data_IF_954762592723
#
_entry.id   IF_954762592723
#
_cell.length_a   1.000
_cell.length_b   1.000
_cell.length_c   1.000
_cell.angle_alpha   90.00
_cell.angle_beta   90.00
_cell.angle_gamma   90.00
#
_symmetry.space_group_name_H-M   'P 1'
#
loop_
_entity.id
_entity.type
_entity.pdbx_description
1 polymer ?
#
# COMPACT_ATOMS: atom_id res chain seq x y z
N UNK A 1 -25.64 5.80 -82.47
CA UNK A 1 -24.08 5.73 -81.80
C UNK A 1 -24.70 5.02 -80.55
N UNK A 2 -24.42 3.73 -80.62
CA UNK A 2 -24.03 2.45 -80.83
C UNK A 2 -22.29 2.90 -80.48
N UNK A 3 -21.24 2.17 -79.93
CA UNK A 3 -21.31 0.73 -79.69
C UNK A 3 -20.31 0.90 -78.34
N UNK A 4 -21.42 -0.13 -77.33
CA UNK A 4 -20.94 -1.63 -77.41
C UNK A 4 -19.23 -2.14 -76.26
N UNK A 5 -18.91 -2.44 -75.13
CA UNK A 5 -19.74 -3.92 -74.90
C UNK A 5 -18.27 -4.87 -75.34
N UNK A 6 -17.61 -5.07 -74.23
CA UNK A 6 -17.26 -6.85 -74.25
C UNK A 6 -15.88 -6.95 -74.97
N UNK A 7 -14.86 -8.10 -74.10
CA UNK A 7 -14.38 -9.29 -74.71
C UNK A 7 -12.60 -8.82 -74.16
N UNK A 8 -11.50 -9.38 -73.88
CA UNK A 8 -11.51 -11.04 -73.59
C UNK A 8 -9.97 -10.59 -75.04
N UNK A 9 -8.68 -11.80 -74.43
CA UNK A 9 -8.53 -12.64 -73.71
C UNK A 9 -7.08 -13.30 -73.75
N UNK A 10 -6.55 -14.02 -72.40
CA UNK A 10 -5.31 -14.43 -72.35
C UNK A 10 -4.08 -13.05 -72.77
N UNK A 11 -2.72 -13.77 -72.85
CA UNK A 11 -2.30 -14.75 -72.34
C UNK A 11 -0.81 -14.39 -71.98
N UNK A 12 0.10 -14.64 -70.87
CA UNK A 12 0.09 -16.24 -70.60
C UNK A 12 0.31 -16.73 -68.96
N UNK A 13 1.65 -17.17 -68.68
CA UNK A 13 1.40 -17.48 -67.25
C UNK A 13 2.89 -17.55 -66.56
N UNK A 14 2.61 -17.28 -65.26
CA UNK A 14 3.78 -17.88 -64.38
C UNK A 14 3.39 -18.59 -63.28
N UNK A 15 2.72 -19.56 -62.99
CA UNK A 15 2.98 -20.37 -62.05
C UNK A 15 4.13 -20.32 -60.79
N UNK A 16 3.85 -20.47 -59.91
CA UNK A 16 4.67 -20.59 -58.54
C UNK A 16 3.85 -20.75 -57.46
N UNK A 17 3.67 -22.14 -57.56
CA UNK A 17 3.08 -23.05 -56.50
C UNK A 17 4.05 -23.25 -55.95
N UNK A 18 4.32 -23.23 -54.75
CA UNK A 18 4.58 -23.60 -53.66
C UNK A 18 4.41 -23.00 -52.15
N UNK A 19 3.61 -24.51 -52.29
CA UNK A 19 3.85 -25.00 -50.98
C UNK A 19 3.03 -24.99 -50.03
N UNK A 20 2.11 -25.28 -49.64
CA UNK A 20 1.38 -25.72 -48.24
C UNK A 20 2.08 -26.24 -47.07
N UNK A 21 3.42 -25.82 -46.79
CA UNK A 21 4.30 -26.53 -45.44
C UNK A 21 3.30 -26.35 -44.04
N UNK A 22 2.61 -27.71 -44.19
CA UNK A 22 1.66 -27.71 -42.64
C UNK A 22 2.93 -28.30 -41.94
N UNK A 23 3.45 -26.98 -41.13
CA UNK A 23 4.06 -27.06 -40.04
C UNK A 23 3.44 -27.30 -38.87
N UNK A 24 3.14 -28.50 -37.89
CA UNK A 24 2.57 -29.54 -37.27
C UNK A 24 2.67 -28.54 -35.70
N UNK A 25 3.24 -27.46 -35.34
CA UNK A 25 3.61 -26.69 -34.32
C UNK A 25 3.30 -25.33 -34.20
N UNK A 26 2.09 -24.99 -33.77
CA UNK A 26 1.96 -23.98 -32.71
C UNK A 26 2.80 -22.53 -32.96
N UNK A 27 2.37 -21.60 -33.43
CA UNK A 27 2.06 -20.16 -33.17
C UNK A 27 1.44 -19.42 -33.92
N UNK A 28 0.93 -18.21 -33.47
CA UNK A 28 0.28 -17.23 -34.14
C UNK A 28 -0.88 -16.93 -35.05
N UNK A 29 -2.19 -16.97 -34.96
CA UNK A 29 -2.80 -16.34 -35.18
C UNK A 29 -2.79 -15.22 -36.29
N UNK A 30 -3.34 -15.80 -37.47
CA UNK A 30 -3.45 -14.85 -38.71
C UNK A 30 -4.86 -13.88 -38.38
N UNK A 31 -4.14 -13.09 -37.83
CA UNK A 31 -4.92 -11.57 -37.36
C UNK A 31 -4.61 -10.90 -38.42
N UNK A 32 -5.86 -10.37 -38.94
CA UNK A 32 -6.37 -9.29 -40.37
C UNK A 32 -5.85 -7.79 -39.65
N UNK A 33 -5.23 -7.17 -40.22
CA UNK A 33 -5.18 -5.35 -39.59
C UNK A 33 -6.70 -4.80 -40.56
N UNK A 34 -7.67 -4.88 -39.51
CA UNK A 34 -8.61 -3.84 -39.56
C UNK A 34 -8.97 -3.56 -37.98
N UNK A 35 -8.83 -2.32 -37.91
CA UNK A 35 -9.03 -2.00 -36.21
C UNK A 35 -10.49 -2.00 -35.78
N UNK A 36 -11.28 -2.77 -35.98
CA UNK A 36 -12.24 -3.27 -36.11
C UNK A 36 -12.70 -4.19 -35.18
N UNK A 37 -11.69 -5.82 -35.49
CA UNK A 37 -11.35 -6.67 -34.89
C UNK A 37 -11.06 -6.87 -32.93
N UNK A 38 -10.64 -5.66 -32.83
CA UNK A 38 -9.88 -5.35 -31.53
C UNK A 38 -11.06 -5.46 -30.35
N UNK A 39 -11.27 -7.10 -29.51
CA UNK A 39 -11.98 -7.49 -28.71
C UNK A 39 -12.32 -6.30 -27.71
N UNK A 40 -11.11 -5.05 -27.74
CA UNK A 40 -11.39 -4.24 -26.69
C UNK A 40 -12.98 -3.12 -27.73
N UNK A 41 -13.12 -3.01 -28.54
CA UNK A 41 -14.10 -1.81 -28.80
C UNK A 41 -15.83 -2.84 -28.78
N UNK A 42 -15.44 -4.11 -29.10
CA UNK A 42 -16.98 -4.89 -28.79
C UNK A 42 -17.28 -4.98 -27.46
N UNK A 43 -16.69 -4.68 -26.30
CA UNK A 43 -16.95 -4.41 -24.93
C UNK A 43 -17.23 -2.95 -25.06
N UNK A 44 -16.78 -1.87 -25.82
CA UNK A 44 -16.88 -0.05 -25.26
C UNK A 44 -18.08 -0.29 -26.43
N UNK A 45 -18.18 -1.17 -27.20
CA UNK A 45 -20.19 -0.70 -28.39
C UNK A 45 -20.68 -1.37 -27.28
N UNK A 46 -20.84 -2.60 -26.70
CA UNK A 46 -21.80 -2.89 -25.64
C UNK A 46 -21.72 -1.95 -24.07
N UNK A 47 -20.56 -1.50 -24.07
CA UNK A 47 -21.16 -0.39 -22.66
C UNK A 47 -21.75 0.44 -23.06
N UNK A 48 -21.55 0.99 -23.99
CA UNK A 48 -22.43 2.09 -24.59
C UNK A 48 -24.19 1.74 -24.64
N UNK A 49 -24.12 0.68 -25.18
CA UNK A 49 -25.79 0.65 -25.16
C UNK A 49 -26.21 -0.70 -23.62
N UNK A 50 -25.06 -0.49 -22.62
CA UNK A 50 -25.40 -1.31 -21.36
C UNK A 50 -25.96 0.25 -20.52
N UNK A 51 -25.47 1.54 -21.11
CA UNK A 51 -26.01 2.21 -20.14
C UNK A 51 -27.23 3.13 -20.32
N UNK A 52 -28.05 3.09 -18.79
CA UNK A 52 -29.33 3.30 -19.23
C UNK A 52 -29.33 5.04 -19.72
N UNK A 53 -30.20 5.17 -20.60
CA UNK A 53 -30.11 6.81 -21.01
C UNK A 53 -30.11 7.98 -20.22
N UNK A 54 -30.66 8.19 -19.06
CA UNK A 54 -30.55 9.00 -17.67
C UNK A 54 -29.38 9.32 -17.84
N UNK A 55 -28.72 8.22 -17.77
CA UNK A 55 -26.63 8.81 -17.21
C UNK A 55 -26.13 9.47 -18.61
N UNK A 56 -26.67 9.25 -19.03
CA UNK A 56 -26.36 9.99 -20.18
C UNK A 56 -26.47 11.44 -20.89
N UNK A 57 -27.82 11.39 -20.37
CA UNK A 57 -28.62 13.01 -20.05
C UNK A 57 -28.52 13.63 -19.02
N UNK A 58 -27.79 13.38 -17.50
CA UNK A 58 -27.97 13.84 -16.80
C UNK A 58 -26.63 15.07 -16.54
N UNK A 59 -25.73 14.87 -17.57
CA UNK A 59 -24.38 16.36 -17.43
C UNK A 59 -25.13 17.73 -18.33
N UNK A 60 -26.39 17.13 -18.65
CA UNK A 60 -27.09 18.29 -19.76
C UNK A 60 -27.74 18.95 -19.31
N UNK A 61 -28.79 18.77 -18.41
CA UNK A 61 -29.25 19.62 -17.72
C UNK A 61 -28.45 20.32 -16.40
N UNK A 62 -28.00 19.65 -15.70
CA UNK A 62 -27.14 19.77 -14.64
C UNK A 62 -25.46 21.29 -15.63
N UNK A 63 -25.08 20.98 -16.61
CA UNK A 63 -24.44 22.26 -17.16
C UNK A 63 -25.67 23.34 -17.41
N UNK A 64 -26.44 23.37 -18.34
CA UNK A 64 -27.64 24.44 -18.97
C UNK A 64 -27.84 25.13 -17.37
N UNK A 65 -28.82 24.17 -16.57
CA UNK A 65 -28.98 24.91 -15.17
C UNK A 65 -27.95 25.55 -14.19
N UNK A 66 -26.65 24.92 -14.28
CA UNK A 66 -25.30 25.71 -13.35
C UNK A 66 -25.09 26.93 -14.28
N UNK A 67 -24.97 27.02 -16.10
CA UNK A 67 -24.81 28.05 -16.46
C UNK A 67 -25.77 29.48 -16.07
N UNK A 68 -27.15 28.92 -15.86
CA UNK A 68 -28.56 29.95 -15.74
C UNK A 68 -28.20 30.36 -14.19
N UNK A 69 -28.02 29.64 -13.30
CA UNK A 69 -27.74 30.15 -12.23
C UNK A 69 -26.52 31.12 -12.31
N UNK A 70 -25.19 30.77 -12.68
CA UNK A 70 -23.83 31.60 -12.90
C UNK A 70 -24.50 33.03 -13.45
N UNK A 71 -25.12 32.90 -14.52
CA UNK A 71 -25.99 34.44 -14.95
C UNK A 71 -26.92 35.03 -14.05
N UNK A 72 -27.29 34.52 -13.29
CA UNK A 72 -28.12 35.29 -12.27
C UNK A 72 -27.89 35.21 -11.27
N UNK A 73 -26.33 34.66 -10.24
CA UNK A 73 -25.95 34.68 -9.31
C UNK A 73 -25.01 36.33 -9.26
N UNK A 74 -24.21 36.31 -10.61
CA UNK A 74 -23.30 37.04 -10.76
C UNK A 74 -22.87 38.31 -10.11
N UNK A 75 -24.15 39.10 -10.53
CA UNK A 75 -24.10 40.31 -9.20
C UNK A 75 -24.15 40.35 -7.78
N UNK A 76 -24.62 39.30 -7.50
CA UNK A 76 -24.78 39.04 -5.63
C UNK A 76 -23.52 38.46 -5.38
N UNK A 77 -22.75 38.19 -6.16
CA UNK A 77 -21.22 37.39 -6.43
C UNK A 77 -20.71 38.55 -5.86
N UNK A 78 -20.55 39.49 -6.43
CA UNK A 78 -19.65 40.35 -6.80
C UNK A 78 -20.06 41.10 -5.27
N UNK A 79 -21.44 41.49 -4.78
CA UNK A 79 -21.08 41.64 -2.90
C UNK A 79 -20.94 41.05 -2.10
N UNK A 80 -21.19 39.70 -2.35
CA UNK A 80 -21.01 38.55 -1.29
C UNK A 80 -19.53 38.41 -1.33
N UNK A 81 -19.06 38.20 -2.31
CA UNK A 81 -17.27 38.17 -2.33
C UNK A 81 -16.45 39.22 -1.86
N UNK A 82 -16.92 40.58 -1.92
CA UNK A 82 -16.39 41.59 -1.52
C UNK A 82 -16.47 41.44 0.02
N UNK A 83 -17.82 41.32 0.68
CA UNK A 83 -17.66 41.14 2.27
C UNK A 83 -17.84 39.95 2.57
N UNK A 84 -17.05 39.00 1.62
CA UNK A 84 -16.60 37.55 2.29
C UNK A 84 -14.82 37.85 2.07
N UNK A 85 -14.13 38.74 1.16
CA UNK A 85 -12.81 38.56 1.70
C UNK A 85 -12.47 40.03 2.29
N UNK A 86 -13.16 41.00 2.99
CA UNK A 86 -13.27 41.62 4.35
C UNK A 86 -13.13 40.68 5.50
N UNK A 87 -13.77 39.71 5.33
CA UNK A 87 -13.83 38.77 6.21
C UNK A 87 -12.80 38.12 7.07
N UNK A 88 -12.42 37.76 8.79
CA UNK A 88 -11.12 37.37 8.93
C UNK A 88 -10.89 35.83 8.62
N UNK A 89 -12.48 35.22 8.67
CA UNK A 89 -12.59 33.77 8.41
C UNK A 89 -12.46 33.53 7.32
N UNK A 90 -12.96 34.37 6.01
CA UNK A 90 -12.48 33.91 4.60
C UNK A 90 -11.07 33.60 4.83
N UNK A 91 -10.65 34.56 4.89
CA UNK A 91 -8.95 34.85 4.96
C UNK A 91 -8.33 33.59 5.46
N UNK A 92 -8.51 33.20 6.71
CA UNK A 92 -8.39 31.96 7.07
C UNK A 92 -9.04 30.61 6.68
N UNK A 93 -9.57 30.38 5.91
CA UNK A 93 -9.94 29.36 5.22
C UNK A 93 -9.54 28.98 4.13
N UNK A 94 -9.43 30.46 3.36
CA UNK A 94 -8.44 30.42 1.86
C UNK A 94 -6.89 29.88 2.08
N UNK A 95 -6.52 30.55 3.00
CA UNK A 95 -5.29 30.11 4.01
C UNK A 95 -5.07 28.16 3.73
N UNK A 96 -6.16 27.72 4.38
CA UNK A 96 -6.45 26.99 4.53
C UNK A 96 -6.61 25.91 3.19
N UNK A 97 -7.36 26.31 2.29
CA UNK A 97 -7.55 25.37 0.98
C UNK A 97 -6.70 25.89 0.17
N UNK A 98 -6.33 27.29 0.27
CA UNK A 98 -4.64 27.03 -0.88
C UNK A 98 -3.11 26.03 -0.53
N UNK A 99 -3.36 26.51 0.85
CA UNK A 99 -2.50 25.37 1.16
C UNK A 99 -2.40 23.83 0.94
N UNK A 100 -3.29 23.52 0.40
CA UNK A 100 -3.76 21.98 0.13
C UNK A 100 -4.43 21.36 1.19
N UNK A 101 -5.08 22.21 1.93
CA UNK A 101 -5.75 21.05 3.23
C UNK A 101 -5.47 20.56 4.80
N UNK A 102 -3.84 21.45 4.69
CA UNK A 102 -3.27 21.46 5.77
C UNK A 102 -2.58 19.88 6.27
N UNK A 103 -2.94 19.08 5.28
CA UNK A 103 -3.17 17.73 5.62
C UNK A 103 -1.49 17.16 5.54
N UNK A 104 -1.05 17.77 4.11
CA UNK A 104 0.83 17.17 4.14
C UNK A 104 1.49 17.66 5.74
N UNK A 105 0.94 18.99 6.06
CA UNK A 105 1.95 19.42 7.78
C UNK A 105 0.93 18.98 8.55
N UNK A 106 0.29 18.25 8.93
CA UNK A 106 -0.52 17.35 9.76
C UNK A 106 -0.19 16.12 9.89
N UNK A 107 0.16 15.54 8.49
CA UNK A 107 0.75 14.25 8.62
C UNK A 107 2.06 14.65 9.07
N UNK A 108 3.28 15.33 8.54
CA UNK A 108 4.81 15.42 8.62
C UNK A 108 4.77 15.86 10.30
N UNK A 109 4.20 16.47 10.89
CA UNK A 109 4.23 17.40 12.00
C UNK A 109 3.91 16.04 13.21
N UNK A 110 3.35 15.10 12.74
CA UNK A 110 2.09 13.93 13.28
C UNK A 110 3.18 12.53 13.14
N UNK A 111 3.18 12.30 11.84
CA UNK A 111 3.88 11.14 11.70
C UNK A 111 5.68 11.09 11.73
N UNK A 112 6.20 11.97 11.33
CA UNK A 112 7.52 12.68 11.10
C UNK A 112 8.02 12.24 12.94
N UNK A 113 7.42 13.38 13.08
CA UNK A 113 7.71 13.61 14.25
C UNK A 113 7.80 12.52 15.26
N UNK A 114 7.16 12.00 15.42
CA UNK A 114 6.56 10.58 16.52
C UNK A 114 7.26 9.38 16.03
N UNK A 115 7.65 9.41 14.41
CA UNK A 115 8.25 8.39 14.63
C UNK A 115 10.10 8.65 14.62
N UNK A 116 10.11 10.12 14.54
CA UNK A 116 11.73 10.63 14.53
C UNK A 116 12.38 10.68 16.02
N UNK A 117 10.90 10.82 16.70
CA UNK A 117 11.47 10.44 18.45
C UNK A 117 11.09 9.25 18.86
N UNK A 118 10.67 8.57 18.79
CA UNK A 118 10.60 7.00 18.51
C UNK A 118 11.78 6.31 18.21
N UNK A 119 12.59 7.24 17.05
CA UNK A 119 13.56 6.47 16.62
C UNK A 119 14.75 6.72 17.05
N UNK A 120 14.93 8.33 17.77
CA UNK A 120 15.78 8.25 19.08
C UNK A 120 15.92 7.86 19.83
N UNK A 121 14.89 7.62 21.14
CA UNK A 121 14.80 7.26 22.38
C UNK A 121 14.79 6.08 22.44
N UNK A 122 13.95 4.48 21.01
CA UNK A 122 13.88 3.65 21.29
C UNK A 122 15.43 2.68 20.35
N UNK A 123 15.26 3.40 19.57
CA UNK A 123 16.03 2.56 18.42
C UNK A 123 17.49 3.12 18.50
N UNK A 124 17.91 4.29 18.95
CA UNK A 124 19.15 5.12 19.18
C UNK A 124 19.43 4.58 20.24
N UNK A 125 19.17 5.33 21.08
CA UNK A 125 19.71 5.56 22.66
C UNK A 125 19.45 3.95 23.03
N UNK A 126 18.72 2.77 23.19
CA UNK A 126 18.04 1.30 23.89
C UNK A 126 19.53 0.92 22.81
N UNK A 127 19.52 0.83 21.39
CA UNK A 127 20.43 0.06 20.93
C UNK A 127 21.86 0.28 20.78
N UNK A 128 22.19 1.54 20.53
CA UNK A 128 23.71 1.97 20.65
C UNK A 128 23.85 1.98 22.28
N UNK A 129 23.62 2.78 23.60
CA UNK A 129 24.02 2.86 24.74
C UNK A 129 23.88 1.36 25.02
N UNK A 130 22.81 0.76 25.01
CA UNK A 130 22.53 -1.27 25.76
C UNK A 130 23.46 -1.60 24.48
N UNK A 131 23.81 -1.76 23.60
CA UNK A 131 24.87 -2.70 22.88
C UNK A 131 26.58 -2.43 23.69
N UNK A 132 26.83 -0.50 23.46
CA UNK A 132 28.08 -0.34 23.75
C UNK A 132 28.01 -1.05 25.43
N UNK A 133 27.12 -0.79 26.33
CA UNK A 133 27.55 -1.32 27.83
C UNK A 133 27.81 -2.74 27.88
N UNK A 134 26.93 -3.49 27.15
CA UNK A 134 26.97 -5.02 26.72
C UNK A 134 28.10 -5.73 26.28
N UNK A 135 28.77 -5.23 25.17
CA UNK A 135 29.92 -5.01 23.94
C UNK A 135 30.81 -4.32 24.65
N UNK A 136 31.11 -3.82 25.91
CA UNK A 136 32.06 -2.68 26.63
C UNK A 136 32.53 -3.91 27.44
N UNK A 137 33.82 -3.46 28.07
CA UNK A 137 34.70 -4.09 28.58
C UNK A 137 34.12 -4.47 30.26
N UNK A 138 32.98 -3.12 30.46
CA UNK A 138 32.59 -3.51 31.92
C UNK A 138 30.74 -4.66 31.44
N UNK A 139 29.95 -4.49 30.52
CA UNK A 139 29.69 -5.55 30.14
C UNK A 139 30.07 -6.89 30.00
N UNK A 140 31.26 -7.15 29.62
CA UNK A 140 31.99 -8.38 29.32
C UNK A 140 32.02 -8.68 30.67
N UNK A 141 32.98 -7.93 31.32
CA UNK A 141 33.43 -8.33 33.06
C UNK A 141 31.95 -8.67 33.96
N UNK A 142 30.98 -8.25 34.03
CA UNK A 142 29.62 -8.09 34.52
C UNK A 142 29.49 -9.61 34.42
N UNK A 143 29.47 -10.00 32.90
CA UNK A 143 28.65 -11.46 32.49
C UNK A 143 29.59 -12.66 32.37
N UNK A 144 30.81 -12.23 32.67
CA UNK A 144 31.44 -13.17 33.01
C UNK A 144 31.77 -13.70 34.32
N UNK A 145 31.88 -12.51 35.09
CA UNK A 145 31.71 -13.05 36.85
C UNK A 145 30.37 -13.46 37.38
N UNK A 146 28.89 -12.98 36.28
CA UNK A 146 27.80 -13.67 36.94
C UNK A 146 27.74 -15.01 36.53
N UNK A 147 28.45 -15.29 35.43
CA UNK A 147 28.80 -16.79 35.04
C UNK A 147 29.82 -17.70 36.03
N UNK A 148 30.83 -17.22 36.26
CA UNK A 148 31.49 -18.00 37.34
C UNK A 148 30.95 -17.84 38.32
N UNK A 149 30.19 -16.78 39.13
CA UNK A 149 29.21 -17.12 40.30
C UNK A 149 28.53 -18.24 40.01
N UNK A 150 27.93 -18.48 39.00
CA UNK A 150 27.17 -19.95 38.55
C UNK A 150 27.70 -21.19 38.28
N UNK A 151 28.88 -21.15 38.10
CA UNK A 151 29.64 -22.15 38.07
C UNK A 151 30.13 -22.67 39.25
N UNK A 152 30.55 -21.63 40.02
CA UNK A 152 30.94 -22.11 41.71
C UNK A 152 29.75 -22.48 42.48
N UNK A 153 28.42 -21.71 42.15
CA UNK A 153 27.21 -22.15 43.05
C UNK A 153 27.22 -23.51 42.45
N UNK A 154 27.43 -24.38 41.49
CA UNK A 154 27.29 -25.13 40.76
C UNK A 154 28.19 -26.55 41.48
N UNK A 155 29.49 -26.03 41.70
CA UNK A 155 30.59 -26.96 42.02
C UNK A 155 30.62 -26.94 43.67
N UNK A 156 30.41 -25.89 44.05
CA UNK A 156 30.02 -25.52 45.86
C UNK A 156 28.86 -26.38 46.10
N UNK A 157 28.49 -27.46 45.14
CA UNK A 157 27.38 -28.72 46.05
C UNK A 157 25.48 -27.73 45.82
N UNK A 158 25.65 -26.37 45.93
CA UNK A 158 24.85 -26.12 46.27
C UNK A 158 23.14 -26.57 45.84
N UNK A 159 23.07 -26.96 44.71
CA UNK A 159 22.12 -27.71 44.26
C UNK A 159 21.87 -28.84 44.71
N UNK A 160 23.19 -30.06 45.15
CA UNK A 160 22.84 -31.15 45.72
C UNK A 160 22.63 -30.63 47.08
N UNK A 161 22.95 -30.01 47.54
CA UNK A 161 22.60 -29.61 49.05
C UNK A 161 20.98 -29.30 49.02
N UNK A 162 20.57 -28.52 48.34
CA UNK A 162 19.00 -27.96 48.29
C UNK A 162 18.06 -29.29 48.00
N UNK A 163 18.82 -29.84 46.88
CA UNK A 163 17.78 -31.35 46.71
C UNK A 163 17.66 -31.94 47.81
N UNK A 164 19.06 -32.08 48.56
CA UNK A 164 18.83 -33.27 49.66
C UNK A 164 18.26 -32.84 50.61
N UNK A 165 18.16 -31.78 51.12
CA UNK A 165 17.71 -30.83 52.31
C UNK A 165 15.98 -31.24 52.08
N UNK A 166 16.05 -30.76 50.83
CA UNK A 166 13.93 -31.12 49.90
C UNK A 166 13.25 -33.08 50.40
N UNK A 167 14.28 -33.31 50.61
CA UNK A 167 13.93 -35.14 50.33
C UNK A 167 14.28 -35.64 52.08
N UNK A 168 15.05 -34.77 52.97
CA UNK A 168 14.91 -35.42 53.90
C UNK A 168 13.87 -34.87 55.02
N UNK A 169 13.73 -36.33 56.12
CA UNK A 169 12.14 -35.89 56.58
C UNK A 169 11.73 -34.87 57.24
N UNK A 170 10.00 -34.73 57.28
CA UNK A 170 9.31 -33.18 57.40
C UNK A 170 9.25 -33.70 59.12
N UNK A 171 9.81 -32.06 59.52
CA UNK A 171 9.53 -31.91 61.19
C UNK A 171 9.04 -32.39 61.77
N UNK A 172 8.14 -33.15 61.76
CA UNK A 172 6.85 -34.23 62.70
C UNK A 172 7.88 -35.62 62.78
N UNK A 173 8.87 -35.78 62.49
CA UNK A 173 9.47 -37.10 62.28
C UNK A 173 9.83 -37.19 63.92
N UNK A 174 10.88 -36.00 64.33
CA UNK A 174 11.16 -35.92 65.74
C UNK A 174 10.20 -36.55 67.01
N UNK A 175 8.83 -36.29 66.75
CA UNK A 175 7.72 -36.78 67.86
C UNK A 175 7.34 -37.41 67.81
N UNK A 176 7.89 -38.79 67.02
CA UNK A 176 7.40 -40.38 67.38
C UNK A 176 8.61 -41.33 67.61
N UNK A 177 9.28 -40.64 68.31
CA UNK A 177 10.27 -41.40 69.16
C UNK A 177 10.56 -41.27 70.61
N UNK A 178 10.09 -40.18 70.84
CA UNK A 178 9.92 -40.16 72.47
C UNK A 178 8.65 -40.69 73.30
N UNK A 179 7.87 -41.49 72.82
CA UNK A 179 7.08 -42.33 73.80
C UNK A 179 7.12 -44.23 73.22
N UNK A 180 7.81 -44.54 73.82
CA UNK A 180 8.67 -46.18 73.99
C UNK A 180 9.52 -46.30 75.06
#
# INVERSE_FOLDING_TARGET
MGWKQERSTGVEAKGRGRESVIDPKNHSQIRFCSPFVLPKNEILAESEFAAPTITKLIPIPFSTSGAYVVYNVNPVVDQFQRAFQTSTISNQLYSFFNKCWFFDQVLNDFLVRSFQRFGYEVSFEALDKGAIEILGPYGISYTFRRLAERISQLQSGFVVRRVRYDTWPPAWWGRLLCCG
#
